data_IF_726458578369
#
_entry.id   IF_726458578369
#
_cell.length_a   1.000
_cell.length_b   1.000
_cell.length_c   1.000
_cell.angle_alpha   90.00
_cell.angle_beta   90.00
_cell.angle_gamma   90.00
#
_symmetry.space_group_name_H-M   'P 1'
#
loop_
_entity.id
_entity.type
_entity.pdbx_description
1 polymer ?
#
# COMPACT_ATOMS: atom_id res chain seq x y z
N UNK A 1 -17.38 -0.50 -52.97
CA UNK A 1 -17.82 0.15 -51.29
C UNK A 1 -17.22 1.51 -50.83
N UNK A 2 -18.44 2.25 -50.93
CA UNK A 2 -17.95 4.05 -50.74
C UNK A 2 -16.74 4.76 -50.32
N UNK A 3 -16.44 5.14 -50.60
CA UNK A 3 -15.29 6.59 -49.91
C UNK A 3 -16.42 7.27 -48.58
N UNK A 4 -17.42 7.50 -48.38
CA UNK A 4 -18.08 7.64 -47.20
C UNK A 4 -17.38 6.73 -45.69
N UNK A 5 -17.39 5.63 -45.67
CA UNK A 5 -17.65 4.36 -44.90
C UNK A 5 -15.84 4.56 -44.42
N UNK A 6 -14.74 4.75 -45.62
CA UNK A 6 -13.33 4.97 -45.10
C UNK A 6 -13.28 6.34 -43.85
N UNK A 7 -14.14 7.74 -44.66
CA UNK A 7 -13.69 8.38 -43.48
C UNK A 7 -14.45 8.56 -42.57
N UNK A 8 -15.75 8.18 -41.92
CA UNK A 8 -16.19 7.75 -40.77
C UNK A 8 -15.34 6.68 -39.65
N UNK A 9 -14.97 5.71 -40.12
CA UNK A 9 -13.97 4.49 -39.55
C UNK A 9 -12.49 5.54 -39.01
N UNK A 10 -12.12 6.71 -39.97
CA UNK A 10 -10.82 6.96 -39.25
C UNK A 10 -11.28 7.61 -38.34
N UNK A 11 -12.40 8.92 -38.89
CA UNK A 11 -12.63 9.86 -37.55
C UNK A 11 -13.44 9.00 -36.32
N UNK A 12 -13.67 7.84 -36.16
CA UNK A 12 -14.01 7.18 -34.88
C UNK A 12 -12.91 6.97 -34.35
N UNK A 13 -11.38 6.36 -35.15
CA UNK A 13 -10.32 5.35 -34.49
C UNK A 13 -9.71 6.85 -33.95
N UNK A 14 -9.53 7.81 -34.20
CA UNK A 14 -9.17 9.14 -33.69
C UNK A 14 -9.80 9.36 -32.61
N UNK A 15 -10.86 9.41 -32.81
CA UNK A 15 -11.47 9.67 -31.59
C UNK A 15 -11.56 8.98 -30.04
N UNK A 16 -11.07 7.50 -30.79
CA UNK A 16 -11.11 6.52 -29.63
C UNK A 16 -9.37 6.37 -29.31
N UNK A 17 -8.55 6.58 -30.35
CA UNK A 17 -7.24 6.63 -29.66
C UNK A 17 -6.58 8.18 -28.87
N UNK A 18 -6.79 9.39 -29.49
CA UNK A 18 -6.44 10.14 -28.72
C UNK A 18 -7.00 10.47 -26.97
N UNK A 19 -8.11 9.80 -26.59
CA UNK A 19 -8.69 9.66 -25.51
C UNK A 19 -7.20 8.64 -24.94
N UNK A 20 -7.35 7.62 -25.22
CA UNK A 20 -6.52 6.73 -24.31
C UNK A 20 -4.70 7.31 -24.66
N UNK A 21 -4.15 8.01 -25.12
CA UNK A 21 -3.18 8.45 -25.56
C UNK A 21 -3.36 9.74 -24.21
N UNK A 22 -4.07 10.55 -24.28
CA UNK A 22 -4.01 11.46 -23.28
C UNK A 22 -4.36 11.28 -22.09
N UNK A 23 -5.27 9.98 -21.91
CA UNK A 23 -4.91 9.11 -20.08
C UNK A 23 -4.05 8.24 -20.41
N UNK A 24 -3.25 7.75 -20.95
CA UNK A 24 -1.77 6.85 -21.09
C UNK A 24 -0.78 8.28 -20.12
N UNK A 25 -0.50 9.21 -21.04
CA UNK A 25 -0.09 10.50 -21.24
C UNK A 25 -0.17 11.25 -19.49
N UNK A 26 -1.31 11.31 -19.03
CA UNK A 26 -1.69 11.78 -17.54
C UNK A 26 -0.79 11.00 -16.84
N UNK A 27 -0.77 9.46 -16.71
CA UNK A 27 0.00 9.05 -16.12
C UNK A 27 1.65 8.96 -15.83
N UNK A 28 1.92 9.39 -16.75
CA UNK A 28 3.65 9.66 -17.08
C UNK A 28 4.37 10.88 -16.83
N UNK A 29 3.49 11.56 -15.93
CA UNK A 29 4.11 13.24 -15.45
C UNK A 29 4.18 12.94 -13.80
N UNK A 30 5.32 12.67 -13.82
CA UNK A 30 5.77 12.73 -12.37
C UNK A 30 7.61 12.36 -12.03
N UNK A 31 8.54 13.24 -12.52
CA UNK A 31 9.71 12.54 -13.05
C UNK A 31 10.53 12.05 -11.90
N UNK A 32 10.78 11.10 -11.68
CA UNK A 32 12.25 10.30 -10.99
C UNK A 32 12.75 9.93 -12.33
N UNK A 33 14.51 10.26 -12.35
CA UNK A 33 15.16 9.57 -12.78
C UNK A 33 15.91 7.94 -11.96
N UNK A 34 15.96 7.30 -12.49
CA UNK A 34 16.49 5.71 -11.62
C UNK A 34 16.15 5.07 -11.11
N UNK A 35 14.94 4.85 -10.95
CA UNK A 35 14.10 3.75 -10.16
C UNK A 35 14.06 2.69 -11.62
N UNK A 36 14.77 1.84 -11.54
CA UNK A 36 14.29 0.53 -12.69
C UNK A 36 13.17 -0.29 -12.38
N UNK A 37 12.13 -0.05 -12.92
CA UNK A 37 10.95 -0.89 -12.60
C UNK A 37 11.15 -1.99 -13.44
N UNK A 38 11.22 -3.10 -13.10
CA UNK A 38 11.36 -4.45 -12.99
C UNK A 38 10.13 -5.13 -12.58
N UNK A 39 9.51 -6.19 -13.13
CA UNK A 39 8.52 -6.22 -12.89
C UNK A 39 8.86 -8.01 -11.94
N UNK A 40 10.19 -8.70 -12.09
CA UNK A 40 10.92 -9.97 -12.06
C UNK A 40 9.67 -11.25 -12.34
N UNK A 41 9.65 -10.99 -13.41
CA UNK A 41 8.58 -12.17 -13.84
C UNK A 41 7.10 -12.07 -13.17
N UNK A 42 6.65 -11.36 -12.63
CA UNK A 42 5.05 -10.90 -12.51
C UNK A 42 4.58 -10.62 -13.43
N UNK A 43 3.35 -11.05 -13.92
CA UNK A 43 2.60 -11.51 -14.94
C UNK A 43 1.41 -10.03 -15.02
N UNK A 44 1.16 -9.38 -16.63
CA UNK A 44 0.05 -8.77 -16.38
C UNK A 44 -1.06 -9.75 -16.60
N UNK A 45 -2.06 -9.27 -16.08
CA UNK A 45 -3.59 -10.10 -16.85
C UNK A 45 -4.50 -9.11 -17.31
N UNK A 46 -5.37 -9.83 -17.58
CA UNK A 46 -6.24 -9.08 -18.72
C UNK A 46 -7.72 -8.60 -17.38
N UNK A 47 -7.71 -7.53 -17.48
CA UNK A 47 -8.76 -6.97 -16.74
C UNK A 47 -9.98 -6.52 -17.44
N UNK A 48 -11.13 -6.47 -16.67
CA UNK A 48 -12.81 -7.10 -17.56
C UNK A 48 -12.98 -5.65 -17.80
N UNK A 49 -13.09 -5.59 -19.41
CA UNK A 49 -13.39 -4.47 -19.88
C UNK A 49 -14.75 -3.70 -19.69
N UNK A 50 -15.53 -4.54 -19.08
CA UNK A 50 -16.92 -4.56 -18.73
C UNK A 50 -17.04 -3.16 -17.66
N UNK A 51 -16.17 -3.40 -16.34
CA UNK A 51 -15.72 -2.56 -15.35
C UNK A 51 -14.35 -1.76 -15.34
N UNK A 52 -14.35 -1.42 -16.37
CA UNK A 52 -12.87 -0.60 -16.21
C UNK A 52 -12.42 0.53 -15.20
N UNK A 53 -13.51 1.12 -14.25
CA UNK A 53 -13.27 1.77 -13.53
C UNK A 53 -13.65 1.28 -11.88
N UNK A 54 -13.62 0.09 -11.85
CA UNK A 54 -14.34 -0.88 -10.92
C UNK A 54 -13.11 -1.89 -10.54
N UNK A 55 -11.70 -1.25 -10.32
CA UNK A 55 -10.20 -2.23 -10.11
C UNK A 55 -10.06 -1.59 -9.23
N UNK A 56 -9.72 -2.03 -8.03
CA UNK A 56 -8.47 -1.92 -6.83
C UNK A 56 -7.09 -2.07 -7.64
N UNK A 57 -6.74 -0.59 -6.93
CA UNK A 57 -5.31 -0.64 -7.38
C UNK A 57 -4.60 -0.13 -6.56
N UNK A 58 -3.47 -0.78 -6.13
CA UNK A 58 -2.41 -0.52 -5.28
C UNK A 58 -1.87 0.47 -5.08
N UNK A 59 -2.19 1.47 -4.31
CA UNK A 59 -1.63 3.02 -4.26
C UNK A 59 -0.59 2.86 -3.34
N UNK A 60 0.69 3.33 -3.46
CA UNK A 60 1.47 3.44 -2.83
C UNK A 60 1.70 4.88 -2.68
N UNK A 61 1.71 5.30 -1.71
CA UNK A 61 2.20 6.83 -0.99
C UNK A 61 3.49 7.25 -1.64
N UNK A 62 3.82 8.10 -1.82
CA UNK A 62 5.46 8.94 -2.10
C UNK A 62 5.12 10.13 -0.95
N UNK A 63 6.30 10.33 -0.30
CA UNK A 63 6.47 11.53 0.56
C UNK A 63 8.37 12.06 0.91
N UNK A 64 7.79 12.85 1.96
CA UNK A 64 9.01 13.14 1.90
C UNK A 64 9.87 13.04 3.59
N UNK A 65 10.89 12.93 3.22
CA UNK A 65 11.68 12.40 4.48
C UNK A 65 12.97 12.77 5.54
N UNK A 66 13.56 13.29 6.28
CA UNK A 66 14.25 13.86 7.13
C UNK A 66 15.74 12.95 7.00
N UNK A 67 15.74 11.93 6.77
CA UNK A 67 16.58 10.76 6.46
C UNK A 67 17.33 10.99 5.50
N UNK A 68 16.87 11.37 4.43
CA UNK A 68 17.05 11.78 2.56
C UNK A 68 18.88 11.89 2.64
N UNK A 69 19.85 11.51 2.48
CA UNK A 69 21.02 11.34 1.33
C UNK A 69 21.59 9.71 1.73
N UNK A 70 21.12 8.94 1.22
CA UNK A 70 22.09 7.82 0.86
C UNK A 70 21.60 6.78 1.99
N UNK A 71 20.95 5.71 1.04
CA UNK A 71 21.20 4.49 0.89
C UNK A 71 20.46 3.84 1.77
N UNK A 72 19.14 3.17 0.73
CA UNK A 72 18.15 2.35 1.61
C UNK A 72 17.01 2.74 2.06
N UNK A 73 15.66 2.62 2.42
CA UNK A 73 14.33 3.18 3.66
C UNK A 73 13.64 4.32 2.96
N UNK A 74 12.77 4.70 3.39
CA UNK A 74 11.41 5.71 3.07
C UNK A 74 10.38 4.94 1.62
N UNK A 75 9.56 5.55 1.47
CA UNK A 75 8.66 5.05 0.77
C UNK A 75 8.78 4.22 -0.51
N UNK A 76 9.93 3.98 -1.08
CA UNK A 76 10.24 2.77 -2.21
C UNK A 76 11.10 1.65 -1.40
N UNK A 77 10.95 1.52 -0.24
CA UNK A 77 11.25 0.45 0.24
C UNK A 77 10.43 -0.46 -0.27
N UNK A 78 11.00 -1.99 -0.69
CA UNK A 78 10.27 -2.90 -1.19
C UNK A 78 9.48 -2.99 -2.35
N UNK A 79 9.78 -1.46 -3.02
CA UNK A 79 9.08 -0.86 -4.68
C UNK A 79 10.15 -1.77 -5.69
N UNK A 80 9.67 -2.37 -6.51
CA UNK A 80 8.46 -2.31 -7.21
C UNK A 80 7.66 -4.05 -6.52
N UNK A 81 8.56 -5.02 -5.63
CA UNK A 81 8.26 -6.12 -5.77
C UNK A 81 6.85 -6.46 -5.42
N UNK A 82 6.85 -5.96 -3.50
CA UNK A 82 5.99 -5.80 -2.61
C UNK A 82 4.78 -5.64 -3.35
N UNK A 83 4.73 -4.14 -3.80
CA UNK A 83 2.78 -3.94 -4.81
C UNK A 83 2.96 -4.61 -6.19
N UNK A 84 3.65 -5.74 -6.85
CA UNK A 84 3.55 -6.53 -7.51
C UNK A 84 2.36 -7.71 -7.67
N UNK A 85 3.76 -7.82 -6.49
CA UNK A 85 3.20 -9.31 -5.79
C UNK A 85 2.16 -9.67 -5.15
N UNK A 86 1.74 -8.62 -4.33
CA UNK A 86 0.70 -8.64 -3.54
C UNK A 86 -0.57 -8.71 -4.28
N UNK A 87 -0.41 -7.04 -5.26
CA UNK A 87 -1.27 -7.32 -6.25
C UNK A 87 -1.81 -8.46 -7.26
N UNK A 88 -1.19 -9.35 -7.65
CA UNK A 88 -1.07 -10.45 -7.73
C UNK A 88 -2.00 -11.74 -6.89
N UNK A 89 -1.15 -11.82 -5.84
CA UNK A 89 -1.79 -12.90 -4.71
C UNK A 89 -3.21 -12.13 -4.17
N UNK A 90 -3.93 -10.88 -4.25
CA UNK A 90 -4.91 -10.09 -4.13
C UNK A 90 -5.83 -10.90 -5.90
N UNK A 91 -4.98 -10.54 -6.44
CA UNK A 91 -6.41 -11.49 -7.79
C UNK A 91 -6.11 -12.64 -7.90
N UNK A 92 -5.68 -13.52 -7.42
CA UNK A 92 -5.15 -15.05 -7.44
C UNK A 92 -6.03 -15.23 -6.21
N UNK A 93 -6.21 -15.06 -5.27
CA UNK A 93 -6.75 -15.31 -3.90
C UNK A 93 -7.96 -15.21 -3.44
N UNK A 94 -8.31 -14.11 -4.11
CA UNK A 94 -9.75 -13.27 -3.90
C UNK A 94 -10.78 -13.17 -5.47
N UNK A 95 -12.19 -12.79 -4.88
CA UNK A 95 -13.04 -12.13 -6.36
C UNK A 95 -12.53 -10.58 -6.60
N UNK A 96 -11.93 -10.21 -6.05
CA UNK A 96 -11.64 -8.63 -6.28
C UNK A 96 -11.12 -8.19 -7.44
N UNK A 97 -11.42 -7.43 -8.56
CA UNK A 97 -10.71 -7.14 -9.64
C UNK A 97 -9.59 -6.29 -9.48
N UNK A 98 -8.53 -6.84 -9.69
CA UNK A 98 -7.23 -5.59 -9.46
C UNK A 98 -6.50 -5.30 -10.38
N UNK A 99 -6.33 -4.25 -10.43
CA UNK A 99 -5.01 -3.42 -11.16
C UNK A 99 -4.02 -4.40 -11.75
N UNK A 100 -3.88 -4.53 -12.48
CA UNK A 100 -2.06 -5.46 -12.94
C UNK A 100 -1.02 -4.62 -12.79
N UNK A 101 -1.16 -2.98 -12.44
CA UNK A 101 -0.20 -2.06 -12.72
C UNK A 101 -0.37 -1.25 -11.43
N UNK A 102 0.27 -1.50 -10.21
CA UNK A 102 0.18 -0.53 -8.98
C UNK A 102 0.76 0.80 -9.57
N UNK A 103 0.41 1.79 -8.79
CA UNK A 103 0.42 3.38 -9.28
C UNK A 103 1.59 4.04 -7.98
N UNK A 104 2.25 5.00 -7.82
CA UNK A 104 2.53 5.34 -6.94
C UNK A 104 2.18 6.96 -7.37
N UNK A 105 1.48 7.54 -5.69
CA UNK A 105 0.46 8.77 -5.97
C UNK A 105 1.26 9.21 -4.96
N UNK A 106 1.41 11.07 -4.93
CA UNK A 106 0.73 12.40 -3.86
C UNK A 106 -0.12 12.28 -3.32
N UNK A 107 0.08 12.55 -1.73
CA UNK A 107 -0.94 12.90 -0.97
C UNK A 107 -1.98 14.05 -1.65
N UNK A 108 -1.67 15.29 -2.58
CA UNK A 108 -2.03 16.45 -3.16
C UNK A 108 -2.21 15.91 -4.16
N UNK A 109 -2.53 14.66 -4.85
CA UNK A 109 -2.84 14.41 -6.45
C UNK A 109 -4.18 14.87 -6.51
N UNK A 110 -4.89 15.40 -7.40
CA UNK A 110 -5.89 15.64 -7.60
C UNK A 110 -6.92 14.54 -7.83
N UNK A 111 -6.15 13.26 -8.26
CA UNK A 111 -7.24 12.00 -8.24
C UNK A 111 -6.84 10.94 -7.62
N UNK A 112 -6.34 11.67 -5.85
CA UNK A 112 -6.07 10.65 -4.99
C UNK A 112 -7.44 9.82 -4.20
N UNK A 113 -8.23 10.17 -4.55
CA UNK A 113 -9.67 10.12 -4.34
C UNK A 113 -10.25 8.78 -4.95
N UNK A 114 -9.74 8.95 -6.19
CA UNK A 114 -10.05 7.39 -7.20
C UNK A 114 -8.91 6.26 -6.29
N UNK A 115 -7.99 6.07 -5.19
CA UNK A 115 -7.79 5.15 -4.89
C UNK A 115 -8.30 4.88 -3.46
N UNK A 116 -9.60 4.22 -3.14
CA UNK A 116 -9.99 3.79 -1.60
C UNK A 116 -8.89 3.39 -0.46
N UNK A 117 -7.67 2.77 -1.48
CA UNK A 117 -6.88 1.86 -0.48
C UNK A 117 -5.47 2.58 -0.52
N UNK A 118 -4.62 4.03 0.45
CA UNK A 118 -3.38 4.12 0.39
C UNK A 118 -2.42 2.98 1.12
N UNK A 119 -1.08 2.64 0.40
CA UNK A 119 -0.10 1.93 1.41
C UNK A 119 1.03 2.56 1.47
N UNK A 120 1.64 3.02 3.02
CA UNK A 120 2.83 3.86 3.13
C UNK A 120 3.81 3.01 4.23
N UNK A 121 5.07 2.58 3.39
CA UNK A 121 6.33 2.02 4.51
C UNK A 121 6.59 2.71 4.71
N UNK A 122 7.54 2.62 5.73
CA UNK A 122 8.90 3.38 5.85
C UNK A 122 8.64 4.21 6.60
N UNK A 123 7.37 4.34 7.30
CA UNK A 123 7.14 6.12 7.96
C UNK A 123 8.01 6.54 9.17
N UNK A 124 9.31 5.93 9.75
CA UNK A 124 10.11 6.34 10.49
C UNK A 124 10.73 7.87 10.56
N UNK A 125 11.22 8.34 8.91
CA UNK A 125 11.61 9.18 8.94
C UNK A 125 10.41 9.91 8.06
N UNK A 126 9.14 10.02 7.76
CA UNK A 126 8.21 10.78 7.54
C UNK A 126 8.17 11.86 7.85
N UNK A 127 7.81 13.28 7.00
CA UNK A 127 7.59 14.42 7.00
C UNK A 127 6.63 14.86 6.38
N UNK A 128 5.63 14.93 6.74
CA UNK A 128 3.78 15.77 5.57
C UNK A 128 4.39 17.39 5.59
N UNK A 129 4.17 17.64 4.48
CA UNK A 129 4.11 19.26 4.17
C UNK A 129 2.35 19.75 5.04
N UNK A 130 2.15 20.95 5.10
CA UNK A 130 1.16 21.57 5.46
C UNK A 130 0.02 20.98 4.71
N UNK A 131 0.13 20.83 3.06
CA UNK A 131 -0.76 20.76 1.99
C UNK A 131 -0.86 19.45 1.97
N UNK A 132 0.28 18.24 2.51
CA UNK A 132 -0.02 16.86 2.76
C UNK A 132 -1.25 16.78 4.24
N UNK A 133 -0.81 17.40 5.29
CA UNK A 133 -1.36 16.98 6.18
C UNK A 133 -3.28 17.47 5.89
N UNK A 134 -3.38 18.52 4.99
CA UNK A 134 -4.52 18.88 5.10
C UNK A 134 -5.53 17.89 3.96
N UNK A 135 -4.60 17.32 3.08
CA UNK A 135 -5.22 16.68 1.41
C UNK A 135 -5.38 15.19 2.41
N UNK A 136 -4.46 14.34 3.24
CA UNK A 136 -4.18 12.91 4.18
C UNK A 136 -5.49 13.37 5.11
N UNK A 137 -6.53 14.50 5.93
CA UNK A 137 -7.21 14.36 6.36
C UNK A 137 -8.42 14.19 5.45
N UNK A 138 -8.86 15.11 4.67
CA UNK A 138 -9.43 15.27 3.51
C UNK A 138 -9.82 13.97 2.57
N UNK A 139 -9.26 12.94 2.68
CA UNK A 139 -8.91 11.46 1.97
C UNK A 139 -9.56 10.52 3.26
N UNK A 140 -9.12 10.91 4.16
CA UNK A 140 -9.82 9.96 5.23
C UNK A 140 -10.97 10.27 5.72
N UNK A 141 -11.66 11.56 5.93
CA UNK A 141 -12.73 11.96 6.31
C UNK A 141 -13.57 11.70 5.20
N UNK A 142 -12.81 11.62 3.65
CA UNK A 142 -14.01 11.31 2.55
C UNK A 142 -14.10 9.77 2.13
N UNK A 143 -13.48 8.85 3.40
CA UNK A 143 -13.91 7.46 2.90
C UNK A 143 -12.79 6.50 2.98
N UNK A 144 -11.65 7.30 2.46
CA UNK A 144 -10.14 6.81 2.03
C UNK A 144 -9.95 5.85 3.28
N UNK A 145 -9.06 5.06 3.06
CA UNK A 145 -8.37 4.28 4.07
C UNK A 145 -6.83 4.09 3.75
N UNK A 146 -5.93 4.44 4.84
CA UNK A 146 -4.82 4.19 4.72
C UNK A 146 -3.82 3.48 5.81
N UNK A 147 -3.25 2.31 4.91
CA UNK A 147 -2.19 1.33 5.47
C UNK A 147 -0.68 1.97 5.69
N UNK A 148 -0.47 1.97 7.06
CA UNK A 148 1.10 2.09 7.43
C UNK A 148 1.77 1.15 7.93
N UNK A 149 2.87 0.50 7.25
CA UNK A 149 3.75 -0.60 7.58
C UNK A 149 5.25 -0.87 7.55
N UNK A 150 5.71 -1.80 7.88
CA UNK A 150 7.35 -1.80 8.00
C UNK A 150 7.94 -0.37 8.74
N UNK A 151 7.82 -0.17 9.96
CA UNK A 151 8.55 0.20 11.19
C UNK A 151 8.45 -0.22 12.45
N UNK A 152 9.62 0.39 13.22
CA UNK A 152 10.38 -0.70 14.23
C UNK A 152 10.97 0.23 15.40
N UNK A 153 10.38 -0.01 16.55
CA UNK A 153 10.87 0.84 17.86
C UNK A 153 9.90 2.41 17.72
N UNK A 154 10.60 2.46 19.05
CA UNK A 154 9.25 4.01 19.53
C UNK A 154 9.59 4.89 19.06
N UNK A 155 10.58 5.34 18.82
CA UNK A 155 11.24 6.51 17.99
C UNK A 155 10.76 6.58 16.64
N UNK A 156 10.56 5.77 15.83
CA UNK A 156 9.51 5.83 14.74
C UNK A 156 8.15 6.22 15.08
N UNK A 157 8.05 5.43 15.94
CA UNK A 157 6.48 5.34 15.70
C UNK A 157 5.71 6.80 16.27
N UNK A 158 6.76 7.12 17.40
CA UNK A 158 6.34 8.85 17.58
C UNK A 158 6.47 9.58 16.66
N UNK A 159 7.52 8.94 15.50
CA UNK A 159 7.52 10.22 14.39
C UNK A 159 6.06 10.33 13.61
N UNK A 160 5.78 8.38 13.59
CA UNK A 160 4.69 8.72 12.59
C UNK A 160 3.38 9.33 13.38
N UNK A 161 3.54 9.35 15.03
CA UNK A 161 2.27 9.39 15.73
C UNK A 161 2.28 10.91 15.73
N UNK A 162 3.15 11.49 16.04
CA UNK A 162 3.21 13.12 15.53
C UNK A 162 2.60 13.86 14.14
N UNK A 163 3.37 13.17 13.23
CA UNK A 163 2.80 13.27 12.08
C UNK A 163 1.33 13.48 11.62
N UNK A 164 0.66 12.46 12.42
CA UNK A 164 -0.80 11.90 12.68
C UNK A 164 -0.99 12.96 13.30
N UNK A 165 -0.93 13.49 14.06
CA UNK A 165 -1.58 13.88 15.25
C UNK A 165 -1.61 15.76 14.66
N UNK A 166 -0.59 16.17 13.85
CA UNK A 166 -1.02 17.17 12.58
C UNK A 166 -1.96 17.10 11.75
N UNK A 167 -2.39 15.60 11.18
CA UNK A 167 -3.49 15.33 10.28
C UNK A 167 -4.67 15.10 11.42
N UNK A 168 -4.68 14.66 12.08
CA UNK A 168 -6.10 14.58 13.38
C UNK A 168 -5.43 15.10 14.96
N UNK A 169 -5.54 16.37 14.85
CA UNK A 169 -5.23 16.60 16.16
C UNK A 169 -5.90 16.36 17.38
N UNK A 170 -7.24 16.14 17.31
CA UNK A 170 -8.07 15.47 18.31
C UNK A 170 -8.56 14.30 18.24
N UNK A 171 -7.84 13.09 17.47
CA UNK A 171 -7.64 11.63 17.80
C UNK A 171 -6.15 11.08 17.79
N UNK A 172 -5.91 10.07 18.29
CA UNK A 172 -4.96 8.97 18.79
C UNK A 172 -5.05 8.11 18.05
N UNK A 173 -4.15 7.06 17.78
CA UNK A 173 -4.17 5.74 17.44
C UNK A 173 -4.45 4.91 18.60
N UNK A 174 -5.53 4.10 18.14
CA UNK A 174 -5.93 2.89 19.55
C UNK A 174 -5.64 1.56 19.33
N UNK A 175 -4.82 0.57 19.84
CA UNK A 175 -4.74 -0.67 19.99
C UNK A 175 -6.04 -1.28 19.14
N UNK A 176 -6.38 -2.55 18.40
CA UNK A 176 -6.38 -2.92 17.45
C UNK A 176 -6.59 -4.31 18.20
N UNK A 177 -8.17 -4.75 18.75
CA UNK A 177 -7.77 -6.24 19.88
C UNK A 177 -7.90 -6.89 18.47
N UNK A 178 -7.19 -8.33 19.03
CA UNK A 178 -6.90 -9.66 17.58
C UNK A 178 -8.35 -10.10 17.44
N UNK A 179 -9.76 -9.90 18.21
CA UNK A 179 -11.01 -10.26 18.06
C UNK A 179 -11.94 -9.67 17.14
N UNK A 180 -11.11 -8.24 16.29
CA UNK A 180 -11.45 -7.27 15.93
C UNK A 180 -11.70 -8.03 13.84
N UNK A 181 -12.97 -7.79 13.76
CA UNK A 181 -12.82 -8.10 12.12
C UNK A 181 -12.17 -8.33 11.32
N UNK A 182 -11.13 -6.96 11.44
CA UNK A 182 -9.98 -6.80 10.25
C UNK A 182 -9.24 -7.92 10.10
N UNK A 183 -9.23 -9.15 11.48
CA UNK A 183 -8.36 -9.95 11.78
C UNK A 183 -8.79 -11.33 11.12
N UNK A 184 -10.19 -11.46 10.78
CA UNK A 184 -10.80 -12.46 10.67
C UNK A 184 -11.78 -12.39 9.40
N UNK A 185 -11.25 -11.94 8.48
CA UNK A 185 -12.16 -11.41 7.47
C UNK A 185 -12.25 -13.09 6.60
N UNK A 186 -10.97 -12.56 5.43
CA UNK A 186 -11.07 -13.86 4.62
C UNK A 186 -10.25 -14.82 5.22
N UNK A 187 -9.06 -14.69 5.82
CA UNK A 187 -8.44 -15.27 6.48
C UNK A 187 -8.47 -15.30 8.25
N UNK A 188 -8.55 -16.41 9.02
CA UNK A 188 -8.90 -16.28 10.21
C UNK A 188 -7.62 -16.36 10.97
N UNK A 189 -7.04 -14.86 11.40
CA UNK A 189 -5.79 -15.02 12.30
C UNK A 189 -6.09 -15.26 13.44
N UNK A 190 -4.64 -15.97 14.16
CA UNK A 190 -4.65 -16.54 15.39
C UNK A 190 -4.13 -15.86 16.15
N UNK A 191 -3.17 -15.40 15.91
CA UNK A 191 -1.64 -14.08 16.35
C UNK A 191 -2.58 -13.05 15.50
N UNK A 192 -1.72 -12.26 15.82
CA UNK A 192 -1.24 -10.43 15.31
C UNK A 192 0.17 -10.77 14.69
N UNK A 193 0.14 -10.90 13.18
CA UNK A 193 1.19 -11.04 12.50
C UNK A 193 2.42 -10.36 12.80
N UNK A 194 3.56 -11.09 12.93
CA UNK A 194 5.01 -10.54 12.80
C UNK A 194 5.70 -11.49 11.61
N UNK A 195 5.52 -9.95 11.28
CA UNK A 195 6.72 -10.24 9.98
C UNK A 195 8.21 -9.82 10.20
N UNK A 196 9.54 -10.32 10.27
CA UNK A 196 11.08 -9.06 9.89
C UNK A 196 11.03 -9.21 8.39
N UNK A 197 12.79 -9.02 8.16
CA UNK A 197 12.70 -8.86 7.03
C UNK A 197 13.90 -10.16 7.22
N UNK A 198 13.82 -10.70 5.35
CA UNK A 198 14.52 -11.95 5.27
C UNK A 198 15.59 -12.13 5.84
N UNK A 199 16.26 -11.10 6.29
CA UNK A 199 17.54 -11.27 7.29
C UNK A 199 17.34 -11.15 8.52
N UNK A 200 16.35 -10.54 9.01
CA UNK A 200 16.52 -10.77 10.86
C UNK A 200 15.54 -12.46 10.92
N UNK A 201 14.83 -12.95 9.76
CA UNK A 201 14.44 -14.14 9.99
C UNK A 201 15.53 -15.06 9.85
N UNK A 202 16.64 -15.33 9.09
CA UNK A 202 17.83 -16.32 9.04
C UNK A 202 18.05 -16.28 10.80
N UNK A 203 18.32 -15.63 11.30
CA UNK A 203 18.59 -15.87 12.83
C UNK A 203 17.48 -16.54 13.44
N UNK A 204 16.30 -17.17 12.89
CA UNK A 204 15.38 -17.52 14.00
C UNK A 204 14.75 -16.54 14.55
N UNK A 205 14.47 -15.17 14.07
CA UNK A 205 13.74 -14.09 14.83
C UNK A 205 12.50 -13.33 14.18
N UNK A 206 11.47 -13.43 14.81
CA UNK A 206 10.48 -12.63 13.98
C UNK A 206 10.57 -11.01 14.21
N UNK A 207 11.30 -10.69 14.78
CA UNK A 207 11.39 -8.66 15.28
C UNK A 207 13.03 -8.05 14.67
N UNK A 208 12.94 -7.09 14.55
CA UNK A 208 14.28 -6.25 14.46
C UNK A 208 14.66 -5.37 15.27
N UNK A 209 15.87 -5.47 15.41
CA UNK A 209 16.52 -4.47 16.23
C UNK A 209 16.75 -2.88 15.95
N UNK A 210 15.76 -2.61 17.10
CA UNK A 210 15.36 -0.81 16.79
C UNK A 210 16.86 -0.14 17.42
N UNK A 211 17.49 1.20 16.78
CA UNK A 211 18.38 1.41 17.18
C UNK A 211 18.39 2.66 18.51
N UNK A 212 17.05 2.88 19.02
CA UNK A 212 16.71 3.22 20.03
C UNK A 212 16.70 2.16 21.41
N UNK A 213 17.03 1.15 21.27
CA UNK A 213 17.03 0.23 22.18
C UNK A 213 15.47 -0.26 22.44
N UNK A 214 14.75 0.36 21.59
CA UNK A 214 12.92 -0.66 22.17
C UNK A 214 12.81 -1.72 21.98
N UNK A 215 12.13 -2.52 22.63
CA UNK A 215 11.68 -3.85 22.56
C UNK A 215 10.46 -4.05 21.33
N UNK A 216 11.17 -4.78 20.28
CA UNK A 216 10.38 -4.63 18.77
C UNK A 216 9.97 -6.81 18.89
N UNK A 217 9.72 -7.14 19.79
CA UNK A 217 9.38 -8.40 19.86
C UNK A 217 7.86 -9.13 19.91
N UNK A 218 7.06 -7.45 20.10
CA UNK A 218 6.14 -7.49 19.69
C UNK A 218 5.25 -6.49 18.74
N UNK A 219 4.30 -7.45 17.70
CA UNK A 219 3.97 -6.40 17.18
C UNK A 219 2.61 -5.53 17.86
N UNK A 220 2.37 -4.98 17.28
CA UNK A 220 1.16 -3.69 17.41
C UNK A 220 0.58 -2.75 16.34
N UNK A 221 -0.79 -3.72 16.57
CA UNK A 221 -1.93 -3.14 15.46
C UNK A 221 -2.72 -2.10 15.53
N UNK A 222 -2.46 -1.06 15.35
CA UNK A 222 -3.58 0.38 16.26
C UNK A 222 -4.47 0.87 14.47
N UNK A 223 -5.38 1.71 15.30
CA UNK A 223 -6.06 2.37 14.66
C UNK A 223 -6.69 3.75 14.60
N UNK A 224 -7.09 4.76 13.72
CA UNK A 224 -7.20 6.11 13.98
C UNK A 224 -9.10 5.42 13.36
N UNK A 225 -9.89 6.17 14.27
CA UNK A 225 -11.40 6.14 14.22
C UNK A 225 -11.80 7.14 13.38
N UNK A 226 -12.83 7.04 12.44
CA UNK A 226 -13.68 8.48 12.14
C UNK A 226 -14.87 8.37 13.43
N UNK A 227 -15.50 9.72 13.20
CA UNK A 227 -17.47 9.37 14.06
C UNK A 227 -18.12 8.43 14.26
N UNK A 228 -18.02 7.49 13.11
CA UNK A 228 -18.43 6.35 13.55
C UNK A 228 -18.17 4.72 13.77
N UNK A 229 -16.66 4.91 13.85
CA UNK A 229 -16.04 3.94 14.61
C UNK A 229 -15.44 2.88 12.88
N UNK A 230 -15.33 3.89 11.85
CA UNK A 230 -14.76 3.26 10.28
C UNK A 230 -13.40 3.71 11.07
N UNK A 231 -12.65 3.02 10.57
CA UNK A 231 -11.27 2.70 10.49
C UNK A 231 -10.19 3.76 9.28
N UNK A 232 -9.55 5.07 9.52
CA UNK A 232 -9.36 5.67 8.61
C UNK A 232 -7.71 5.26 8.12
N UNK A 233 -6.69 5.02 9.17
CA UNK A 233 -5.99 4.58 9.35
C UNK A 233 -5.40 3.28 10.32
N UNK A 234 -4.93 2.54 9.24
CA UNK A 234 -4.63 1.37 10.46
C UNK A 234 -2.68 1.43 10.00
N UNK A 235 -2.10 0.94 11.14
CA UNK A 235 -0.52 1.06 11.13
C UNK A 235 -0.72 -0.37 12.02
N UNK A 236 0.66 -0.72 11.16
CA UNK A 236 0.83 -2.52 11.42
C UNK A 236 2.78 -1.86 12.35
N UNK A 237 2.59 -1.85 13.53
CA UNK A 237 4.03 -1.62 14.02
C UNK A 237 4.78 -2.82 14.66
N UNK A 238 5.88 -2.36 14.39
CA UNK A 238 7.11 -3.51 14.72
C UNK A 238 6.65 -5.31 13.93
N UNK A 239 6.37 -4.39 12.88
CA UNK A 239 6.19 -6.09 11.67
C UNK A 239 6.11 -5.31 10.20
N UNK A 240 6.72 -5.88 9.32
CA UNK A 240 7.10 -5.51 8.11
C UNK A 240 6.41 -6.47 7.24
N UNK A 241 4.93 -6.66 6.87
CA UNK A 241 3.97 -6.84 6.08
C UNK A 241 4.64 -7.27 4.52
N UNK A 242 5.14 -6.02 4.34
CA UNK A 242 5.91 -5.70 2.81
C UNK A 242 7.20 -6.68 2.02
N UNK A 243 8.04 -7.16 3.21
CA UNK A 243 8.87 -7.67 2.97
C UNK A 243 7.97 -9.05 2.75
N UNK A 244 7.44 -9.37 3.65
CA UNK A 244 6.60 -11.28 3.00
C UNK A 244 6.30 -10.77 2.11
N UNK A 245 6.05 -9.81 0.94
CA UNK A 245 5.35 -9.85 -0.33
C UNK A 245 6.40 -9.72 -1.14
N UNK A 246 7.61 -9.05 -1.21
CA UNK A 246 8.22 -8.75 -1.82
C UNK A 246 9.58 -10.17 -1.95
N UNK A 247 9.72 -10.63 -0.99
CA UNK A 247 10.99 -11.67 -0.87
C UNK A 247 9.99 -12.96 -0.99
N UNK A 248 9.60 -13.13 -1.68
CA UNK A 248 7.90 -14.21 -1.98
C UNK A 248 8.75 -15.51 -2.96
N UNK A 249 9.73 -15.39 -3.68
CA UNK A 249 10.53 -15.93 -4.61
C UNK A 249 11.86 -16.31 -3.76
N UNK A 250 12.53 -15.65 -2.79
CA UNK A 250 13.53 -15.80 -2.29
C UNK A 250 14.18 -16.86 -1.87
N UNK A 251 13.62 -17.29 -0.65
CA UNK A 251 13.49 -18.49 0.35
C UNK A 251 12.49 -19.51 0.36
N UNK A 252 12.32 -20.72 0.28
CA UNK A 252 11.25 -21.08 0.52
C UNK A 252 10.54 -21.13 1.57
N UNK A 253 11.86 -21.22 3.18
CA UNK A 253 11.21 -21.66 4.19
C UNK A 253 10.54 -20.35 4.78
N UNK A 254 11.49 -19.17 4.84
CA UNK A 254 10.48 -17.77 4.92
C UNK A 254 9.32 -17.79 4.34
N UNK A 255 8.98 -18.10 2.77
CA UNK A 255 7.76 -18.03 2.28
C UNK A 255 6.88 -18.51 2.59
N UNK A 256 6.71 -19.84 3.22
CA UNK A 256 6.05 -20.87 4.13
C UNK A 256 5.90 -20.09 5.47
N UNK A 257 6.70 -19.70 6.06
CA UNK A 257 6.46 -18.91 7.56
C UNK A 257 6.23 -17.42 7.59
N UNK A 258 6.14 -16.88 6.78
CA UNK A 258 6.24 -15.40 6.32
C UNK A 258 4.93 -14.98 5.82
N UNK A 259 5.28 -15.02 4.58
CA UNK A 259 4.70 -14.50 3.19
C UNK A 259 3.07 -15.29 3.24
N UNK A 260 3.24 -16.98 3.42
CA UNK A 260 2.23 -17.63 3.07
C UNK A 260 1.38 -17.68 4.74
N UNK A 261 1.55 -17.57 5.57
CA UNK A 261 1.34 -17.81 6.75
C UNK A 261 0.51 -16.52 7.81
N UNK A 262 1.72 -15.37 7.34
CA UNK A 262 1.16 -13.98 7.86
C UNK A 262 1.12 -12.71 6.73
N UNK A 263 1.77 -12.25 6.25
CA UNK A 263 1.99 -11.22 5.00
C UNK A 263 0.58 -11.52 3.96
N UNK A 264 0.59 -12.50 3.21
CA UNK A 264 -0.64 -12.34 2.70
C UNK A 264 -1.94 -12.60 3.18
N UNK A 265 -1.99 -13.07 4.17
CA UNK A 265 -3.56 -13.50 4.83
C UNK A 265 -3.79 -11.96 5.50
N UNK A 266 -3.14 -11.55 6.38
CA UNK A 266 -3.01 -10.22 6.37
C UNK A 266 -3.83 -9.00 5.70
N UNK A 267 -2.59 -9.04 4.73
CA UNK A 267 -2.59 -8.02 3.93
C UNK A 267 -4.29 -7.86 3.39
N UNK A 268 -4.26 -9.22 2.37
CA UNK A 268 -5.52 -9.51 2.08
C UNK A 268 -6.78 -9.13 2.71
N UNK A 269 -6.69 -9.09 4.29
CA UNK A 269 -7.53 -8.63 5.24
C UNK A 269 -8.04 -7.71 5.58
N UNK A 270 -6.91 -7.04 5.45
CA UNK A 270 -6.91 -5.36 5.56
C UNK A 270 -7.76 -4.53 3.75
N UNK A 271 -6.92 -5.26 2.92
CA UNK A 271 -7.44 -4.74 1.94
C UNK A 271 -9.54 -4.95 1.71
N UNK A 272 -9.33 -6.32 2.24
CA UNK A 272 -10.82 -6.41 2.28
C UNK A 272 -11.80 -6.16 3.43
N UNK A 273 -11.21 -5.72 4.34
CA UNK A 273 -11.84 -4.81 5.21
C UNK A 273 -12.19 -3.53 4.78
N UNK A 274 -11.10 -2.55 4.28
CA UNK A 274 -11.05 -1.04 3.50
C UNK A 274 -12.10 -1.37 2.34
N UNK A 275 -12.10 -2.41 1.54
CA UNK A 275 -13.14 -1.95 0.43
C UNK A 275 -14.47 -2.77 0.76
N UNK A 276 -14.87 -2.86 2.23
CA UNK A 276 -16.24 -3.37 2.61
C UNK A 276 -17.12 -2.45 3.63
N UNK A 277 -16.63 -1.53 4.34
CA UNK A 277 -16.55 -0.76 5.52
C UNK A 277 -16.57 0.87 4.90
#
# INVERSE_FOLDING_TARGET
MSRRRFLITSIALAVVVLPAIVVAQRFRRGGFRDIQYNRNGVPVWEVDKNFPGDLFTFARVRYDSYSGRGGGGGWATDYPDSDLNFSLRLQQLTTIKVNPNPVIVNLTDDNLRDYPFLYMIEPGGLSFSEAEVVALRDYCYSGGFLMVDDFWGDTQYENLEWELGRVFPDRRPQEVPLSHQIFHNVYDMKEKPQVPSIHSARYGVSWESSRDGSDTSVPHYKAIYDDKDRIMVFICHNTDLGDGWEREGENRDYFTEYSVKKAYPMGINIVTYAMSH
#
